data_IF_109907031725
#
_entry.id   IF_109907031725
#
_cell.length_a   1.000
_cell.length_b   1.000
_cell.length_c   1.000
_cell.angle_alpha   90.00
_cell.angle_beta   90.00
_cell.angle_gamma   90.00
#
_symmetry.space_group_name_H-M   'P 1'
#
loop_
_entity.id
_entity.type
_entity.pdbx_description
1 polymer ?
#
# COMPACT_ATOMS: atom_id res chain seq x y z
N UNK A 1 -0.43 10.24 -19.13
CA UNK A 1 0.11 9.62 -18.23
C UNK A 1 -0.76 10.82 -17.06
N UNK A 2 -1.72 10.45 -16.38
CA UNK A 2 -2.57 10.89 -15.02
C UNK A 2 -1.69 10.79 -13.82
N UNK A 3 -1.85 11.28 -12.74
CA UNK A 3 -1.62 11.10 -11.60
C UNK A 3 -2.46 11.73 -10.45
N UNK A 4 -2.69 11.01 -9.32
CA UNK A 4 -3.74 11.64 -8.37
C UNK A 4 -3.31 12.67 -7.54
N UNK A 5 -3.73 13.87 -7.03
CA UNK A 5 -2.80 14.70 -6.64
C UNK A 5 -3.99 14.41 -4.96
N UNK A 6 -2.76 14.42 -3.70
CA UNK A 6 -3.63 14.48 -2.68
C UNK A 6 -3.42 15.55 -1.97
N UNK A 7 -4.07 16.10 -1.31
CA UNK A 7 -3.79 17.83 -0.40
C UNK A 7 -4.01 17.40 1.29
N UNK A 8 -4.02 16.35 1.49
CA UNK A 8 -3.93 16.18 3.04
C UNK A 8 -5.73 16.02 3.34
N UNK A 9 -6.76 16.18 3.22
CA UNK A 9 -8.02 16.22 3.39
C UNK A 9 -8.53 15.67 2.18
N UNK A 10 -8.08 15.05 0.81
CA UNK A 10 -8.73 13.75 -0.11
C UNK A 10 -8.38 12.66 0.25
N UNK A 11 -9.36 11.65 -0.15
CA UNK A 11 -8.84 10.08 0.10
C UNK A 11 -10.00 9.72 -1.12
N UNK A 12 -9.34 8.66 -1.43
CA UNK A 12 -9.74 7.75 -2.19
C UNK A 12 -10.50 6.36 -2.18
N UNK A 13 -11.85 5.91 -2.52
CA UNK A 13 -12.36 5.08 -2.10
C UNK A 13 -12.31 3.84 -2.72
N UNK A 14 -11.30 2.46 -2.69
CA UNK A 14 -11.83 1.64 -3.60
C UNK A 14 -12.38 0.26 -3.34
N UNK A 15 -13.48 0.60 -2.10
CA UNK A 15 -14.58 0.04 -1.50
C UNK A 15 -14.24 -0.74 -0.98
N UNK A 16 -15.33 -1.77 -0.44
CA UNK A 16 -15.38 -2.59 0.72
C UNK A 16 -15.17 -4.27 0.60
N UNK A 17 -15.03 -4.79 -0.51
CA UNK A 17 -14.49 -6.23 -0.97
C UNK A 17 -12.91 -6.25 -0.94
N UNK A 18 -12.01 -5.24 -0.93
CA UNK A 18 -10.01 -5.27 -0.66
C UNK A 18 -9.66 -5.87 0.46
N UNK A 19 -9.24 -7.06 0.36
CA UNK A 19 -8.52 -7.46 1.49
C UNK A 19 -9.34 -7.93 2.14
N UNK A 20 -10.55 -8.72 1.61
CA UNK A 20 -11.41 -9.81 2.27
C UNK A 20 -11.59 -10.51 1.53
N UNK A 21 -11.37 -11.71 2.24
CA UNK A 21 -11.98 -13.28 1.43
C UNK A 21 -13.65 -13.41 1.71
N UNK A 22 -13.70 -14.35 0.84
CA UNK A 22 -15.34 -14.85 0.99
C UNK A 22 -15.32 -16.40 1.90
N UNK A 23 -13.88 -16.92 2.06
CA UNK A 23 -13.39 -18.14 1.94
C UNK A 23 -12.90 -17.93 3.64
N UNK A 24 -12.55 -17.06 3.89
CA UNK A 24 -11.98 -16.83 5.61
C UNK A 24 -11.24 -15.99 5.79
N UNK A 25 -9.89 -16.21 6.70
CA UNK A 25 -8.63 -15.36 6.80
C UNK A 25 -7.74 -14.98 5.01
N UNK A 26 -7.43 -13.46 5.42
CA UNK A 26 -6.92 -12.88 4.59
C UNK A 26 -5.17 -13.07 5.02
N UNK A 27 -4.43 -13.43 4.48
CA UNK A 27 -3.14 -14.29 5.02
C UNK A 27 -2.08 -13.23 4.11
N UNK A 28 -2.06 -13.03 2.59
CA UNK A 28 -1.18 -12.09 1.81
C UNK A 28 -1.66 -11.42 1.03
N UNK A 29 -0.88 -10.40 0.57
CA UNK A 29 -0.98 -9.29 -0.29
C UNK A 29 -0.02 -8.41 -0.71
N UNK A 30 0.38 -8.28 -2.14
CA UNK A 30 0.94 -6.77 -2.62
C UNK A 30 0.13 -5.38 -2.56
N UNK A 31 0.93 -4.93 -2.19
CA UNK A 31 0.83 -3.12 -2.45
C UNK A 31 1.86 -2.74 -3.04
N UNK A 32 1.18 -1.41 -4.21
CA UNK A 32 2.60 -1.27 -5.29
C UNK A 32 2.10 0.26 -5.60
N UNK A 33 2.67 0.90 -5.57
CA UNK A 33 2.15 2.73 -6.22
C UNK A 33 3.80 3.29 -6.88
N UNK A 34 3.71 4.00 -7.77
CA UNK A 34 4.57 5.36 -7.63
C UNK A 34 3.65 6.57 -6.48
N UNK A 35 4.95 6.85 -5.67
CA UNK A 35 4.72 8.02 -5.07
C UNK A 35 5.55 9.65 -4.86
N UNK A 36 5.06 10.31 -4.56
CA UNK A 36 5.62 11.69 -4.83
C UNK A 36 5.42 12.14 -3.77
N UNK A 37 6.12 12.50 -2.59
CA UNK A 37 5.56 13.41 -1.36
C UNK A 37 6.27 14.60 -1.52
N UNK A 38 5.07 15.65 -1.44
CA UNK A 38 5.18 16.55 -0.90
C UNK A 38 5.46 17.39 -0.17
N UNK A 39 5.18 16.61 0.92
CA UNK A 39 4.98 17.06 2.39
C UNK A 39 5.20 15.68 3.28
N UNK A 40 6.00 15.34 4.15
CA UNK A 40 6.44 14.00 5.18
C UNK A 40 5.00 14.63 6.30
N UNK A 41 4.00 14.00 6.28
CA UNK A 41 2.92 13.86 7.27
C UNK A 41 2.94 12.70 8.24
N UNK A 42 3.22 12.82 9.66
CA UNK A 42 3.19 11.62 10.41
C UNK A 42 1.70 11.26 10.50
N UNK A 43 1.71 9.71 10.29
CA UNK A 43 0.44 9.26 10.50
C UNK A 43 -0.64 9.81 8.93
N UNK A 44 -0.28 9.95 8.11
CA UNK A 44 -0.41 9.84 6.79
C UNK A 44 -0.52 8.47 6.19
N UNK A 45 -1.38 7.70 5.50
CA UNK A 45 -2.08 6.91 5.05
C UNK A 45 -2.21 6.72 3.40
N UNK A 46 -0.76 5.38 3.21
CA UNK A 46 -1.11 5.44 1.78
C UNK A 46 -2.26 4.65 1.92
N UNK A 47 -2.45 3.54 2.25
CA UNK A 47 -3.87 3.00 2.20
C UNK A 47 -4.18 2.50 4.37
N UNK A 48 -5.79 2.95 4.23
CA UNK A 48 -6.22 2.20 5.19
C UNK A 48 -7.21 1.42 5.01
N UNK A 49 -7.58 0.18 6.04
CA UNK A 49 -8.99 -0.42 6.24
C UNK A 49 -9.28 -0.12 7.74
N UNK A 50 -10.51 0.41 8.21
CA UNK A 50 -10.59 0.49 9.39
C UNK A 50 -12.06 -0.21 10.23
N UNK A 51 -12.35 -0.86 10.65
CA UNK A 51 -13.86 -0.64 11.43
C UNK A 51 -13.85 0.02 12.33
N UNK A 52 -14.81 0.36 12.22
CA UNK A 52 -15.41 1.89 12.74
C UNK A 52 -13.60 2.77 13.42
N UNK A 53 -13.15 2.70 14.91
CA UNK A 53 -12.03 2.78 15.57
C UNK A 53 -10.83 1.93 15.40
N UNK A 54 -11.03 0.75 14.78
CA UNK A 54 -10.34 -0.17 15.14
C UNK A 54 -9.52 -0.39 13.35
N UNK A 55 -8.03 -0.53 14.01
CA UNK A 55 -7.20 -1.03 12.64
C UNK A 55 -7.84 -2.47 12.16
N UNK A 56 -8.07 -2.61 10.85
CA UNK A 56 -8.16 -3.78 10.32
C UNK A 56 -6.57 -4.33 9.89
N UNK A 57 -6.23 -2.79 9.03
CA UNK A 57 -4.83 -2.85 8.49
C UNK A 57 -4.52 -1.44 7.84
N UNK A 58 -3.40 -1.18 8.35
CA UNK A 58 -3.02 0.05 7.66
C UNK A 58 -1.33 1.06 7.13
N UNK A 59 -1.30 1.08 6.16
CA UNK A 59 -0.07 1.65 5.95
C UNK A 59 -0.12 3.03 5.61
N UNK A 60 1.28 3.20 6.95
CA UNK A 60 1.04 5.23 6.90
C UNK A 60 2.74 5.56 6.72
N UNK A 61 2.96 6.61 6.48
CA UNK A 61 4.17 7.18 7.24
C UNK A 61 4.40 7.24 8.55
N UNK A 62 5.74 6.89 9.50
CA UNK A 62 5.79 7.32 10.24
C UNK A 62 6.34 8.65 10.73
N UNK A 63 6.73 8.82 12.34
CA UNK A 63 7.12 9.93 12.79
C UNK A 63 8.05 10.91 12.23
N UNK A 64 9.01 10.17 12.33
CA UNK A 64 10.32 10.52 10.89
C UNK A 64 10.25 9.93 10.19
N UNK A 65 11.06 11.30 8.71
CA UNK A 65 10.87 10.84 7.82
C UNK A 65 12.00 9.48 7.29
N UNK A 66 11.83 9.16 6.07
CA UNK A 66 12.16 7.89 5.42
C UNK A 66 11.91 6.90 6.33
N UNK A 67 10.81 6.63 7.58
CA UNK A 67 9.87 6.00 7.83
C UNK A 67 8.76 5.53 7.89
N UNK A 68 8.33 4.32 7.65
CA UNK A 68 6.95 3.84 7.52
C UNK A 68 6.26 2.63 8.41
N UNK A 69 4.95 2.87 8.53
CA UNK A 69 4.55 1.70 9.53
C UNK A 69 3.16 0.72 8.65
N UNK A 70 3.63 -0.35 9.23
CA UNK A 70 1.96 -1.34 9.08
C UNK A 70 1.62 -1.96 10.25
N UNK A 71 0.24 -1.34 10.32
CA UNK A 71 -0.29 -1.80 11.05
C UNK A 71 -1.71 -3.32 11.14
N UNK A 72 -1.68 -4.39 11.42
CA UNK A 72 -2.51 -4.81 11.38
C UNK A 72 -3.27 -5.68 12.86
N UNK A 73 -4.74 -4.94 13.20
CA UNK A 73 -5.28 -5.26 14.52
C UNK A 73 -4.20 -4.00 14.82
N UNK A 74 -4.36 -4.85 16.42
CA UNK A 74 -3.19 -3.88 17.03
C UNK A 74 -1.72 -3.91 17.22
N UNK A 75 -1.26 -4.36 16.28
CA UNK A 75 0.14 -5.02 16.08
C UNK A 75 0.74 -4.01 15.18
N UNK A 76 2.26 -3.57 15.26
CA UNK A 76 2.54 -2.56 14.68
C UNK A 76 3.65 -2.62 14.26
N UNK A 77 4.62 -2.88 13.11
CA UNK A 77 5.83 -3.15 12.39
C UNK A 77 6.74 -1.80 11.26
N UNK A 78 7.47 -1.86 11.60
CA UNK A 78 8.34 -0.35 11.22
C UNK A 78 9.24 -1.05 10.31
N UNK A 79 9.22 0.11 9.06
CA UNK A 79 10.28 -0.16 8.20
C UNK A 79 11.51 1.68 7.82
N UNK A 80 12.64 1.27 7.76
CA UNK A 80 13.35 2.58 7.29
C UNK A 80 13.63 2.85 6.15
N UNK A 81 13.33 3.49 5.34
CA UNK A 81 13.35 3.44 4.02
C UNK A 81 14.72 4.36 3.04
N UNK A 82 15.37 4.50 2.12
CA UNK A 82 15.79 5.40 1.68
C UNK A 82 14.95 6.52 1.56
N UNK A 83 15.79 7.78 1.15
CA UNK A 83 15.47 8.91 1.30
C UNK A 83 13.97 9.11 -0.26
N UNK A 84 12.61 9.29 0.39
CA UNK A 84 11.35 9.14 -0.52
C UNK A 84 11.07 10.67 -0.63
N UNK A 85 11.88 11.84 0.13
CA UNK A 85 11.65 13.00 -0.26
C UNK A 85 11.47 14.09 -1.44
N UNK A 86 12.63 13.34 -2.05
CA UNK A 86 12.66 13.87 -3.28
C UNK A 86 13.08 13.41 -4.97
N UNK A 87 11.79 13.55 -5.28
CA UNK A 87 11.39 12.68 -6.65
C UNK A 87 10.36 11.54 -6.54
N UNK A 88 10.21 11.07 -7.56
CA UNK A 88 9.23 10.27 -7.76
C UNK A 88 10.16 8.82 -7.20
N UNK A 89 9.34 8.25 -6.88
CA UNK A 89 9.60 6.56 -6.15
C UNK A 89 8.50 5.73 -6.12
N UNK A 90 9.35 4.31 -6.54
CA UNK A 90 8.41 2.99 -6.32
C UNK A 90 8.60 2.62 -5.10
N UNK A 91 7.00 2.36 -4.25
CA UNK A 91 7.36 1.38 -3.33
C UNK A 91 6.42 -0.08 -3.45
N UNK A 92 6.79 -1.01 -3.02
CA UNK A 92 6.08 -2.05 -3.33
C UNK A 92 6.16 -3.02 -1.66
N UNK A 93 4.54 -2.87 -1.08
CA UNK A 93 4.76 -3.44 0.20
C UNK A 93 4.22 -5.40 -0.18
N UNK A 94 4.60 -5.65 0.43
CA UNK A 94 4.39 -7.42 0.57
C UNK A 94 4.23 -7.69 2.16
N UNK A 95 3.16 -8.52 2.12
CA UNK A 95 2.61 -9.13 3.37
C UNK A 95 2.39 -11.15 3.15
N UNK A 96 3.10 -11.40 4.07
CA UNK A 96 2.52 -12.94 3.69
C UNK A 96 2.67 -13.56 5.59
N UNK A 97 1.76 -14.23 5.84
CA UNK A 97 2.15 -14.75 6.93
C UNK A 97 3.08 -14.19 8.09
N UNK A 98 2.60 -12.59 8.65
CA UNK A 98 3.42 -12.36 9.74
C UNK A 98 4.57 -11.39 9.05
N UNK A 99 5.23 -11.79 8.01
CA UNK A 99 6.06 -11.16 7.84
C UNK A 99 5.70 -10.24 6.12
N UNK A 100 6.26 -9.00 6.78
CA UNK A 100 6.29 -8.11 6.05
C UNK A 100 7.41 -7.64 4.72
N UNK A 101 7.39 -7.04 3.90
CA UNK A 101 8.96 -6.72 2.98
C UNK A 101 8.35 -5.44 2.28
N UNK A 102 9.15 -4.42 2.08
CA UNK A 102 9.18 -3.21 1.43
C UNK A 102 10.22 -3.22 0.24
N UNK A 103 9.62 -2.28 -0.95
CA UNK A 103 10.98 -2.64 -2.34
C UNK A 103 10.07 -0.90 -2.35
N UNK A 104 11.72 -0.39 -2.63
CA UNK A 104 12.11 0.54 -3.01
C UNK A 104 12.15 0.83 -4.34
N UNK A 105 12.10 1.43 -5.41
CA UNK A 105 12.46 1.41 -6.39
C UNK A 105 12.50 0.29 -7.53
N UNK A 106 13.61 0.29 -8.13
CA UNK A 106 14.43 -0.81 -8.92
C UNK A 106 15.06 -1.78 -7.82
N UNK A 107 15.60 -1.86 -6.86
CA UNK A 107 16.30 -2.35 -6.12
C UNK A 107 15.32 -3.65 -5.47
N UNK A 108 15.74 -4.70 -5.88
CA UNK A 108 15.36 -6.09 -5.55
C UNK A 108 15.88 -6.63 -4.03
N UNK A 109 16.38 -5.80 -3.66
CA UNK A 109 16.69 -6.04 -2.19
C UNK A 109 15.94 -5.65 -1.22
N UNK A 110 15.01 -6.28 -1.03
CA UNK A 110 13.62 -6.41 0.32
C UNK A 110 14.17 -5.16 1.66
N UNK A 111 13.71 -4.49 1.97
CA UNK A 111 13.83 -4.38 3.70
C UNK A 111 12.67 -5.04 4.16
N UNK A 112 13.38 -5.37 5.43
CA UNK A 112 12.22 -5.89 6.18
C UNK A 112 11.77 -4.99 7.11
N UNK A 113 10.06 -5.28 7.62
CA UNK A 113 9.37 -4.67 8.60
C UNK A 113 10.07 -5.29 10.24
N UNK A 114 10.75 -4.48 10.80
CA UNK A 114 11.01 -4.79 12.59
C UNK A 114 9.89 -4.70 13.56
N UNK A 115 9.10 -5.50 14.04
CA UNK A 115 8.30 -5.86 15.10
C UNK A 115 7.11 -6.89 14.61
N UNK A 116 6.29 -7.65 14.96
CA UNK A 116 5.64 -8.68 15.18
C UNK A 116 4.27 -8.24 14.32
N UNK A 117 4.30 -8.94 13.51
CA UNK A 117 2.88 -9.14 12.95
C UNK A 117 1.67 -10.30 13.24
N UNK A 118 0.50 -10.50 12.91
CA UNK A 118 -0.32 -11.19 12.91
C UNK A 118 -0.12 -12.18 11.50
N UNK A 119 -0.38 -13.30 12.08
CA UNK A 119 -0.39 -14.40 10.85
C UNK A 119 -1.28 -14.13 9.56
N UNK A 120 -2.67 -13.87 10.08
CA UNK A 120 -3.79 -13.69 9.25
C UNK A 120 -4.11 -11.90 9.64
N UNK A 121 -5.13 -11.53 8.22
CA UNK A 121 -5.44 -9.70 8.56
C UNK A 121 -6.70 -10.03 8.63
N UNK A 122 -7.45 -9.61 10.06
CA UNK A 122 -8.87 -9.85 10.15
C UNK A 122 -9.97 -9.42 9.20
N UNK A 123 -10.35 -10.42 8.36
CA UNK A 123 -11.66 -10.58 7.55
C UNK A 123 -13.01 -9.75 7.94
N UNK A 124 -13.09 -8.66 7.32
CA UNK A 124 -14.11 -7.42 7.29
C UNK A 124 -14.15 -6.67 6.10
N UNK A 125 -15.66 -6.40 5.70
CA UNK A 125 -15.96 -5.76 4.92
C UNK A 125 -16.41 -4.41 5.15
N UNK A 126 -15.08 -3.14 4.94
CA UNK A 126 -15.13 -1.88 5.08
C UNK A 126 -13.98 -1.13 4.04
N UNK A 127 -14.13 -0.31 4.02
CA UNK A 127 -13.90 0.74 3.14
C UNK A 127 -12.28 0.41 2.92
N UNK A 128 -11.86 0.31 2.33
CA UNK A 128 -10.18 0.66 1.66
C UNK A 128 -10.16 1.84 0.98
N UNK A 129 -9.54 2.57 2.16
CA UNK A 129 -8.94 4.22 1.61
C UNK A 129 -7.67 4.32 1.21
N UNK A 130 -7.59 5.00 -0.07
CA UNK A 130 -6.17 5.47 -0.24
C UNK A 130 -6.16 7.11 -0.06
N UNK A 131 -4.77 7.61 0.46
CA UNK A 131 -3.91 8.68 0.34
C UNK A 131 -4.70 9.78 1.63
N UNK A 132 -5.69 9.39 2.72
CA UNK A 132 -6.39 9.78 3.71
C UNK A 132 -4.78 10.84 4.50
N UNK A 133 -5.12 11.92 4.76
CA UNK A 133 -3.94 12.74 5.20
C UNK A 133 -2.48 12.86 4.42
N UNK A 134 -2.50 12.37 3.35
CA UNK A 134 -1.14 12.08 2.21
C UNK A 134 -1.32 13.39 1.36
N UNK A 135 0.23 14.14 1.47
CA UNK A 135 0.40 15.23 0.48
C UNK A 135 1.43 14.77 -0.26
N UNK A 136 0.78 14.49 -1.57
CA UNK A 136 1.65 14.04 -2.79
C UNK A 136 0.98 14.10 -3.29
N UNK A 137 1.29 13.05 -4.39
CA UNK A 137 1.06 11.94 -5.92
C UNK A 137 1.24 10.79 -5.95
N UNK A 138 0.23 10.06 -5.84
CA UNK A 138 0.58 8.60 -6.20
C UNK A 138 -0.33 8.41 -8.25
N UNK A 139 0.68 7.14 -8.65
CA UNK A 139 0.60 6.63 -9.82
C UNK A 139 0.62 5.39 -9.50
N UNK A 140 0.27 4.54 -10.76
CA UNK A 140 0.07 3.12 -10.90
C UNK A 140 -0.24 2.45 -9.58
N UNK A 141 -1.05 2.86 -8.71
CA UNK A 141 -1.45 1.91 -7.41
C UNK A 141 -2.33 0.68 -7.85
N UNK A 142 -2.01 -0.53 -7.23
CA UNK A 142 -2.13 -1.49 -7.10
C UNK A 142 -2.60 -2.53 -5.85
N UNK A 143 -3.58 -3.12 -5.77
CA UNK A 143 -3.57 -4.48 -5.02
C UNK A 143 -3.75 -5.89 -5.39
N UNK A 144 -2.87 -6.97 -4.94
CA UNK A 144 -2.77 -8.23 -5.73
C UNK A 144 -2.92 -9.20 -4.63
N UNK A 145 -3.77 -10.06 -4.96
CA UNK A 145 -3.52 -11.53 -3.75
C UNK A 145 -2.13 -12.68 -3.69
N UNK A 146 -1.49 -11.57 -4.65
CA UNK A 146 0.02 -12.52 -4.69
C UNK A 146 0.84 -11.84 -4.00
N UNK A 147 1.67 -12.77 -3.08
CA UNK A 147 3.05 -12.02 -2.71
C UNK A 147 4.26 -11.64 -3.54
N UNK A 148 5.16 -10.55 -4.25
CA UNK A 148 5.80 -10.42 -5.32
C UNK A 148 6.84 -10.74 -4.52
N UNK A 149 8.07 -10.95 -5.36
CA UNK A 149 9.62 -10.60 -4.86
C UNK A 149 9.87 -12.20 -4.18
N UNK A 150 10.03 -13.52 -4.58
CA UNK A 150 10.58 -14.38 -4.13
C UNK A 150 11.62 -14.82 -5.34
N UNK A 151 11.21 -14.24 -6.54
CA UNK A 151 11.64 -14.83 -7.55
C UNK A 151 12.43 -14.17 -8.50
N UNK A 152 13.51 -13.76 -7.82
CA UNK A 152 14.18 -12.28 -8.91
C UNK A 152 13.01 -11.54 -10.02
N UNK A 153 12.08 -11.09 -9.63
CA UNK A 153 11.63 -10.57 -10.59
C UNK A 153 11.65 -8.93 -10.29
N UNK A 154 11.75 -7.79 -10.92
CA UNK A 154 11.29 -6.46 -10.51
C UNK A 154 9.33 -6.65 -10.64
N UNK A 155 9.05 -6.60 -9.12
CA UNK A 155 8.07 -6.43 -8.75
C UNK A 155 6.98 -5.72 -9.20
N UNK A 156 7.75 -4.71 -9.98
CA UNK A 156 7.04 -3.88 -9.98
C UNK A 156 6.38 -3.20 -11.78
N UNK A 157 7.07 -4.00 -12.88
CA UNK A 157 6.48 -4.39 -14.28
C UNK A 157 4.76 -4.93 -14.35
N UNK A 158 4.07 -4.02 -14.31
CA UNK A 158 2.50 -4.64 -14.68
C UNK A 158 2.54 -5.66 -15.55
N UNK A 159 3.02 -5.19 -16.81
CA UNK A 159 3.24 -6.08 -17.63
C UNK A 159 3.50 -7.92 -17.47
N UNK A 160 3.64 -8.11 -16.45
CA UNK A 160 4.17 -9.73 -15.98
C UNK A 160 3.07 -10.33 -15.04
N UNK A 161 2.12 -9.47 -14.91
CA UNK A 161 1.60 -10.10 -13.70
C UNK A 161 0.24 -10.89 -14.50
N UNK A 162 0.47 -12.00 -13.91
CA UNK A 162 -1.28 -12.64 -13.89
C UNK A 162 -2.34 -11.93 -13.65
N UNK A 163 -3.52 -11.11 -14.85
CA UNK A 163 -4.47 -10.30 -14.17
C UNK A 163 -5.35 -11.28 -13.15
N UNK A 164 -5.92 -12.33 -13.19
CA UNK A 164 -6.29 -12.82 -12.40
C UNK A 164 -6.21 -12.72 -10.62
N UNK A 165 -4.89 -12.06 -10.65
CA UNK A 165 -4.60 -12.28 -8.99
C UNK A 165 -4.80 -10.59 -8.69
N UNK A 166 -4.74 -9.41 -9.49
CA UNK A 166 -4.84 -8.18 -9.41
C UNK A 166 -6.46 -8.42 -8.48
N UNK A 167 -6.37 -7.34 -7.24
CA UNK A 167 -7.83 -7.43 -6.97
C UNK A 167 -8.07 -5.95 -7.39
N UNK A 168 -7.43 -5.48 -7.41
CA UNK A 168 -7.65 -3.76 -7.52
C UNK A 168 -6.19 -2.73 -8.79
N UNK A 169 -6.42 -2.10 -9.41
CA UNK A 169 -5.65 -1.09 -10.41
C UNK A 169 -6.07 0.19 -11.01
N UNK A 170 -5.16 0.77 -10.25
CA UNK A 170 -5.95 2.67 -10.62
C UNK A 170 -4.53 2.92 -11.26
N UNK A 171 -4.96 3.33 -12.44
CA UNK A 171 -4.13 4.24 -13.33
C UNK A 171 -3.48 5.51 -13.20
N UNK A 172 -4.56 6.16 -13.11
CA UNK A 172 -5.01 7.73 -13.02
C UNK A 172 -5.09 7.70 -13.87
N UNK A 173 -4.45 7.57 -14.79
CA UNK A 173 -4.88 8.67 -16.46
C UNK A 173 -6.49 9.20 -16.68
N UNK A 174 -6.79 8.77 -16.62
CA UNK A 174 -8.33 9.84 -16.73
C UNK A 174 -8.15 11.41 -15.85
N UNK A 175 -7.93 12.25 -16.16
CA UNK A 175 -7.95 13.38 -16.09
C UNK A 175 -9.41 13.94 -15.53
N UNK A 176 -10.63 13.67 -16.07
CA UNK A 176 -12.06 14.08 -15.83
C UNK A 176 -12.52 13.08 -14.67
N UNK A 177 -12.11 11.67 -14.46
CA UNK A 177 -12.62 10.41 -13.56
C UNK A 177 -11.32 9.95 -12.56
N UNK A 178 -10.70 10.99 -11.83
CA UNK A 178 -9.42 10.11 -11.24
C UNK A 178 -9.99 9.24 -10.34
N UNK A 179 -9.27 7.93 -10.36
CA UNK A 179 -9.82 6.73 -9.52
C UNK A 179 -10.78 6.16 -10.36
N UNK A 180 -11.67 5.95 -11.58
CA UNK A 180 -12.20 5.35 -11.67
C UNK A 180 -11.67 4.58 -13.71
N UNK A 181 -10.93 3.38 -12.85
CA UNK A 181 -10.19 2.51 -13.75
C UNK A 181 -11.02 0.82 -13.88
#
# INVERSE_FOLDING_TARGET
NGVVKFEGTSLMNGGDGLLHSADGAFNKFTFGTYIYISEWVDGAFLFKKMDGNSTIIAFQMGATANSLKLSIGSSVATVTTPDLATGWHYIGLTYEQGTAKLYVDTNNTAINFVGALPNEIPNTRTDFLIGDKFKGYLDETFVSSLVVGTSGRNPITFDNWNNSKILAYWKYDDATKPGKD
#
